data_IF_242420666766
#
_entry.id   IF_242420666766
#
_cell.length_a   1.000
_cell.length_b   1.000
_cell.length_c   1.000
_cell.angle_alpha   90.00
_cell.angle_beta   90.00
_cell.angle_gamma   90.00
#
_symmetry.space_group_name_H-M   'P 1'
#
loop_
_entity.id
_entity.type
_entity.pdbx_description
1 polymer ?
#
# COMPACT_ATOMS: atom_id res chain seq x y z
N UNK A 1 -21.43 0.17 -11.02
CA UNK A 1 -20.22 0.61 -10.00
C UNK A 1 -19.97 1.71 -10.92
N UNK A 2 -19.73 2.95 -10.53
CA UNK A 2 -19.01 4.46 -10.91
C UNK A 2 -17.61 4.58 -9.97
N UNK A 3 -16.34 4.59 -11.71
CA UNK A 3 -15.24 5.12 -11.17
C UNK A 3 -15.11 6.26 -11.37
N UNK A 4 -14.57 7.31 -10.88
CA UNK A 4 -13.85 8.51 -10.69
C UNK A 4 -12.22 8.60 -10.50
N UNK A 5 -11.49 8.65 -11.34
CA UNK A 5 -10.17 9.19 -11.34
C UNK A 5 -9.80 10.31 -12.05
N UNK A 6 -9.62 10.92 -10.81
CA UNK A 6 -8.62 12.36 -10.81
C UNK A 6 -7.55 12.65 -11.68
N UNK A 7 -7.82 13.72 -12.76
CA UNK A 7 -7.23 13.58 -14.12
C UNK A 7 -5.53 14.35 -13.63
N UNK A 8 -5.62 15.23 -12.81
CA UNK A 8 -3.89 15.57 -12.17
C UNK A 8 -3.34 14.68 -11.45
N UNK A 9 -4.12 13.86 -10.52
CA UNK A 9 -3.00 13.08 -9.18
C UNK A 9 -3.16 11.72 -9.81
N UNK A 10 -4.06 11.31 -11.01
CA UNK A 10 -4.56 9.85 -11.24
C UNK A 10 -4.98 8.98 -9.79
N UNK A 11 -5.72 9.71 -9.00
CA UNK A 11 -5.84 8.86 -7.77
C UNK A 11 -7.42 8.65 -8.61
N UNK A 12 -7.91 7.26 -7.76
CA UNK A 12 -9.15 6.81 -7.23
C UNK A 12 -9.95 7.43 -6.46
N UNK A 13 -10.61 8.81 -7.05
CA UNK A 13 -11.48 9.79 -6.12
C UNK A 13 -12.75 9.05 -6.26
N UNK A 14 -13.36 8.39 -7.02
CA UNK A 14 -15.23 8.32 -6.82
C UNK A 14 -15.01 6.39 -7.00
N UNK A 15 -16.00 5.83 -6.10
CA UNK A 15 -16.64 4.57 -6.08
C UNK A 15 -17.58 4.57 -5.55
N UNK A 16 -18.41 4.97 -6.44
CA UNK A 16 -19.97 4.91 -6.02
C UNK A 16 -20.55 3.98 -6.38
N UNK A 17 -21.64 3.37 -4.99
CA UNK A 17 -22.31 2.19 -5.44
C UNK A 17 -23.89 2.48 -4.77
N UNK A 18 -24.67 2.66 -6.00
CA UNK A 18 -26.31 3.40 -5.71
C UNK A 18 -26.91 4.39 -4.98
N UNK A 19 -25.23 5.14 -5.50
CA UNK A 19 -25.52 6.85 -5.08
C UNK A 19 -24.51 6.78 -4.07
N UNK A 20 -23.97 6.16 -3.37
CA UNK A 20 -23.49 6.19 -2.01
C UNK A 20 -21.99 6.27 -2.50
N UNK A 21 -20.88 6.82 -2.23
CA UNK A 21 -19.55 7.36 -2.53
C UNK A 21 -18.96 6.48 -0.98
N UNK A 22 -18.46 5.22 -1.07
CA UNK A 22 -17.76 4.01 -0.23
C UNK A 22 -16.48 4.54 0.12
N UNK A 23 -15.61 5.63 -0.98
CA UNK A 23 -14.30 5.28 -0.59
C UNK A 23 -14.14 7.23 -0.02
N UNK A 24 -12.38 7.10 0.35
CA UNK A 24 -11.81 8.37 0.20
C UNK A 24 -10.96 8.39 -1.23
N UNK A 25 -9.94 9.41 -1.96
CA UNK A 25 -9.09 9.06 -2.81
C UNK A 25 -7.87 7.91 -2.30
N UNK A 26 -7.75 7.34 -3.09
CA UNK A 26 -6.48 6.52 -3.17
C UNK A 26 -5.99 6.02 -3.65
N UNK A 27 -4.82 5.66 -4.30
CA UNK A 27 -3.36 5.58 -4.92
C UNK A 27 -2.43 4.58 -4.76
N UNK A 28 -1.06 4.65 -5.03
CA UNK A 28 -0.04 3.87 -4.51
C UNK A 28 0.84 4.69 -3.61
N UNK A 29 1.76 4.10 -2.99
CA UNK A 29 2.65 4.32 -2.30
C UNK A 29 3.81 3.88 -2.28
N UNK A 30 5.22 5.07 -2.49
CA UNK A 30 6.62 3.79 -2.76
C UNK A 30 7.70 4.54 -1.62
N UNK A 31 8.23 4.08 -1.10
CA UNK A 31 9.35 4.23 0.33
C UNK A 31 10.63 3.33 0.03
N UNK A 32 11.78 4.31 0.55
CA UNK A 32 12.84 3.67 1.14
C UNK A 32 12.84 4.75 2.25
N UNK A 33 13.60 3.96 3.14
CA UNK A 33 13.98 4.30 4.73
C UNK A 33 14.79 5.91 4.44
N UNK A 34 15.30 6.76 3.73
CA UNK A 34 15.08 8.00 3.76
C UNK A 34 14.42 9.05 2.90
N UNK A 35 13.10 8.41 2.00
CA UNK A 35 12.64 8.97 1.66
C UNK A 35 11.51 8.56 1.26
N UNK A 36 10.42 9.34 0.78
CA UNK A 36 8.32 8.50 0.90
C UNK A 36 7.86 9.18 -0.25
N UNK A 37 7.81 8.54 -1.26
CA UNK A 37 6.51 9.06 -2.14
C UNK A 37 4.98 8.43 -1.84
N UNK A 38 3.96 9.25 -1.73
CA UNK A 38 2.25 9.13 -2.05
C UNK A 38 1.92 9.59 -3.04
N UNK A 39 1.36 8.86 -3.86
CA UNK A 39 0.48 9.71 -4.98
C UNK A 39 -0.64 10.70 -4.73
N UNK A 40 -0.69 10.76 -3.05
CA UNK A 40 -2.16 11.44 -2.63
C UNK A 40 -1.53 13.23 -2.21
N UNK A 41 -0.11 12.92 -1.70
CA UNK A 41 0.65 14.17 -1.62
C UNK A 41 1.74 14.55 -2.98
N UNK A 42 1.22 14.67 -4.02
CA UNK A 42 1.92 15.25 -4.98
C UNK A 42 2.41 16.37 -4.57
N UNK A 43 3.82 17.03 -4.06
CA UNK A 43 4.41 17.99 -3.66
C UNK A 43 4.92 17.68 -2.12
N UNK A 44 4.82 16.66 -1.90
CA UNK A 44 5.39 15.96 -0.27
C UNK A 44 6.73 16.07 -0.14
N UNK A 45 6.96 16.05 1.44
CA UNK A 45 9.03 16.54 1.94
C UNK A 45 9.75 15.24 1.01
N UNK A 46 10.63 15.72 0.37
CA UNK A 46 11.17 14.93 -0.03
C UNK A 46 11.55 13.57 -1.34
N UNK A 47 10.26 13.89 -1.57
CA UNK A 47 10.48 13.49 -3.34
C UNK A 47 9.38 13.87 -4.43
N UNK A 48 9.91 13.80 -5.36
CA UNK A 48 9.71 14.98 -6.55
C UNK A 48 9.11 13.62 -7.51
N UNK A 49 7.76 13.88 -8.10
CA UNK A 49 7.89 12.91 -9.17
C UNK A 49 8.29 13.96 -10.55
N UNK A 50 9.52 13.45 -11.52
CA UNK A 50 10.02 14.35 -12.21
C UNK A 50 9.36 13.82 -13.64
N UNK A 51 8.52 12.69 -14.35
CA UNK A 51 7.59 12.75 -15.06
C UNK A 51 6.05 12.13 -14.43
N UNK A 52 5.17 12.14 -14.87
CA UNK A 52 4.01 12.32 -14.19
C UNK A 52 2.86 12.29 -15.86
N UNK A 53 2.06 10.90 -16.20
CA UNK A 53 1.05 11.28 -17.17
C UNK A 53 0.16 10.12 -16.82
N UNK A 54 -1.17 10.67 -16.56
CA UNK A 54 -2.44 10.51 -16.24
C UNK A 54 -3.49 10.07 -17.23
N UNK A 55 -3.71 8.63 -17.74
CA UNK A 55 -4.90 8.76 -18.58
C UNK A 55 -5.83 8.32 -17.70
N UNK A 56 -7.21 8.76 -18.14
CA UNK A 56 -8.47 8.53 -17.51
C UNK A 56 -9.54 7.93 -18.80
N UNK A 57 -9.83 7.04 -19.08
CA UNK A 57 -11.62 6.65 -19.72
C UNK A 57 -12.49 6.57 -18.84
N UNK A 58 -13.76 6.20 -19.15
CA UNK A 58 -14.80 5.78 -18.55
C UNK A 58 -14.32 4.84 -17.86
N UNK A 59 -14.10 3.44 -17.93
CA UNK A 59 -14.19 2.18 -17.24
C UNK A 59 -12.46 2.10 -16.83
N UNK A 60 -11.46 2.92 -17.02
CA UNK A 60 -10.13 2.50 -16.87
C UNK A 60 -9.41 4.02 -16.66
N UNK A 61 -8.51 3.79 -15.60
CA UNK A 61 -7.62 4.37 -15.01
C UNK A 61 -5.86 4.15 -15.63
N UNK A 62 -5.15 4.50 -15.71
CA UNK A 62 -3.66 4.57 -15.70
C UNK A 62 -3.01 5.74 -15.25
N UNK A 63 -1.73 5.33 -14.59
CA UNK A 63 -1.00 6.53 -14.31
C UNK A 63 0.68 5.96 -14.56
N UNK A 64 1.38 6.82 -15.16
CA UNK A 64 2.84 6.43 -15.17
C UNK A 64 3.49 7.66 -14.44
N UNK A 65 4.39 6.97 -14.04
CA UNK A 65 5.00 8.20 -13.05
C UNK A 65 6.84 7.88 -12.80
N UNK A 66 7.46 8.70 -13.27
CA UNK A 66 9.11 8.52 -12.85
C UNK A 66 9.44 9.16 -11.20
N UNK A 67 9.16 8.50 -10.32
CA UNK A 67 9.77 8.90 -8.78
C UNK A 67 11.10 9.00 -8.19
N UNK A 68 11.66 9.85 -7.99
CA UNK A 68 12.75 10.13 -7.65
C UNK A 68 12.60 9.70 -5.77
N UNK A 69 13.61 8.85 -5.37
CA UNK A 69 13.73 9.10 -4.05
C UNK A 69 15.38 9.00 -3.49
N UNK A 70 15.49 9.31 -2.52
CA UNK A 70 16.94 9.68 -2.09
C UNK A 70 17.70 7.97 -2.38
N UNK A 71 18.44 8.19 -3.75
CA UNK A 71 19.31 7.25 -3.94
C UNK A 71 18.66 6.39 -5.24
N UNK A 72 17.32 6.50 -5.27
CA UNK A 72 16.42 5.65 -6.38
C UNK A 72 15.70 6.63 -7.11
N UNK A 73 15.70 5.85 -8.63
CA UNK A 73 14.94 6.39 -9.38
C UNK A 73 14.00 4.91 -9.88
N UNK A 74 12.75 5.15 -10.03
CA UNK A 74 12.00 4.54 -10.59
C UNK A 74 10.49 4.62 -11.71
N UNK A 75 10.95 3.86 -12.40
CA UNK A 75 9.65 4.11 -13.30
C UNK A 75 8.14 3.67 -12.46
N UNK A 76 7.25 3.62 -12.68
CA UNK A 76 6.16 3.20 -11.63
C UNK A 76 4.51 3.41 -12.49
N UNK A 77 3.67 2.02 -12.84
CA UNK A 77 2.75 2.29 -13.44
C UNK A 77 1.74 1.84 -12.82
N UNK A 78 0.33 2.28 -12.67
CA UNK A 78 -0.49 2.08 -11.69
C UNK A 78 -1.78 2.02 -12.81
N UNK A 79 -3.01 0.87 -12.92
CA UNK A 79 -3.94 0.32 -13.98
C UNK A 79 -4.96 0.26 -12.88
N UNK A 80 -6.29 0.61 -13.35
CA UNK A 80 -7.55 0.46 -12.91
C UNK A 80 -8.29 0.22 -13.95
N UNK A 81 -8.83 -0.87 -13.76
CA UNK A 81 -10.04 -1.36 -15.22
C UNK A 81 -11.19 -1.79 -13.98
N UNK A 82 -12.54 -1.17 -14.80
CA UNK A 82 -13.81 -2.00 -14.56
C UNK A 82 -13.76 -3.31 -14.91
N UNK A 83 -13.96 -4.67 -14.55
CA UNK A 83 -14.50 -5.66 -14.84
C UNK A 83 -15.96 -6.18 -14.61
N UNK A 84 -16.50 -5.32 -15.46
CA UNK A 84 -17.99 -5.59 -15.13
C UNK A 84 -19.10 -4.48 -14.06
N UNK A 85 -19.56 -4.87 -14.02
CA UNK A 85 -20.38 -4.05 -12.42
C UNK A 85 -20.27 -3.71 -11.42
N UNK A 86 -19.83 -4.77 -10.63
CA UNK A 86 -19.35 -5.41 -9.24
C UNK A 86 -17.69 -5.61 -9.30
N UNK A 87 -16.70 -5.50 -10.35
CA UNK A 87 -15.16 -5.72 -9.49
C UNK A 87 -14.58 -4.41 -10.51
N UNK A 88 -13.48 -3.93 -9.90
CA UNK A 88 -12.27 -3.21 -9.99
C UNK A 88 -10.99 -4.03 -10.17
N UNK A 89 -10.66 -4.00 -11.13
CA UNK A 89 -9.08 -4.76 -11.35
C UNK A 89 -8.01 -3.71 -11.34
N UNK A 90 -7.05 -3.95 -10.24
CA UNK A 90 -6.10 -2.56 -10.29
C UNK A 90 -4.29 -3.18 -9.97
N UNK A 91 -3.78 -3.04 -11.19
CA UNK A 91 -2.37 -3.37 -11.56
C UNK A 91 -1.14 -2.28 -10.86
N UNK A 92 -0.25 -2.52 -10.12
CA UNK A 92 0.54 -1.42 -9.68
C UNK A 92 2.11 -2.26 -10.01
N UNK A 93 2.96 -1.99 -10.81
CA UNK A 93 4.06 -2.28 -11.35
C UNK A 93 5.01 -1.13 -11.10
N UNK A 94 6.25 -1.27 -10.51
CA UNK A 94 6.97 -0.43 -9.60
C UNK A 94 8.61 -1.43 -10.94
N UNK A 95 9.57 -0.54 -11.90
CA UNK A 95 10.64 -0.91 -12.48
C UNK A 95 12.04 0.17 -12.05
N UNK A 96 13.36 -0.29 -11.55
CA UNK A 96 14.24 -0.05 -11.34
C UNK A 96 14.89 1.04 -12.39
N UNK A 97 15.05 2.35 -12.57
CA UNK A 97 15.61 3.04 -13.59
C UNK A 97 17.31 2.72 -13.53
N UNK A 98 17.61 2.60 -12.23
CA UNK A 98 19.38 2.80 -12.18
C UNK A 98 18.97 2.22 -10.68
N UNK A 99 20.56 1.61 -10.15
CA UNK A 99 20.59 1.32 -9.02
C UNK A 99 19.83 1.00 -8.14
N UNK A 100 19.04 0.80 -7.42
CA UNK A 100 18.10 1.53 -6.67
C UNK A 100 17.42 0.84 -5.61
N UNK A 101 17.67 1.63 -4.49
CA UNK A 101 16.86 0.88 -2.57
C UNK A 101 15.96 1.51 -2.78
N UNK A 102 15.03 0.39 -2.13
CA UNK A 102 14.00 0.61 -2.22
C UNK A 102 13.05 -0.56 -0.61
N UNK A 103 12.45 0.47 0.17
CA UNK A 103 12.14 -0.19 0.81
C UNK A 103 10.88 -1.23 0.92
N UNK A 104 9.48 -0.35 0.50
CA UNK A 104 8.20 -0.35 0.03
C UNK A 104 7.70 -0.02 -1.02
N UNK A 105 6.64 -0.81 -1.31
CA UNK A 105 6.17 -0.15 -2.16
C UNK A 105 4.78 -1.08 -2.23
N UNK A 106 3.38 -0.14 -2.20
CA UNK A 106 2.24 -0.13 -1.64
C UNK A 106 1.26 0.36 -2.66
N UNK A 107 -0.26 -0.88 -3.24
CA UNK A 107 -1.14 -0.11 -3.04
C UNK A 107 -2.12 -0.61 -2.52
N UNK A 108 -2.65 0.97 -2.07
CA UNK A 108 -3.41 1.55 -1.08
C UNK A 108 -4.61 1.59 -1.86
N UNK A 109 -5.75 1.48 -0.40
CA UNK A 109 -6.84 1.60 -0.55
C UNK A 109 -7.66 2.28 1.25
N UNK A 110 -8.49 3.32 0.27
CA UNK A 110 -9.09 3.94 1.44
C UNK A 110 -10.65 4.19 1.52
N UNK A 111 -11.25 2.95 2.54
CA UNK A 111 -12.57 3.38 2.96
C UNK A 111 -13.30 4.06 3.87
N UNK A 112 -14.59 4.30 3.46
CA UNK A 112 -15.35 5.36 4.45
C UNK A 112 -16.01 4.34 5.79
N UNK A 113 -15.41 4.52 7.12
CA UNK A 113 -15.80 3.60 8.04
C UNK A 113 -17.50 3.59 8.60
N UNK A 114 -17.76 4.85 8.32
CA UNK A 114 -19.42 5.05 8.43
C UNK A 114 -20.24 4.51 7.27
N UNK A 115 -19.96 3.91 6.49
CA UNK A 115 -20.64 3.34 5.29
C UNK A 115 -19.88 1.60 5.35
N UNK A 116 -19.06 1.39 5.68
CA UNK A 116 -18.44 0.39 6.13
C UNK A 116 -17.62 -0.31 7.43
N UNK A 117 -18.28 -0.52 8.78
CA UNK A 117 -18.14 -0.12 9.95
C UNK A 117 -17.05 -1.23 10.44
N UNK A 118 -17.29 -2.56 9.72
CA UNK A 118 -16.48 -3.87 10.03
C UNK A 118 -15.54 -4.29 9.07
N UNK A 119 -14.26 -4.36 9.34
CA UNK A 119 -13.20 -5.14 8.94
C UNK A 119 -13.39 -6.64 9.18
N UNK A 120 -13.65 -7.60 8.20
CA UNK A 120 -13.11 -9.57 8.15
C UNK A 120 -12.06 -9.31 7.48
N UNK A 121 -11.43 -10.26 8.03
CA UNK A 121 -10.11 -11.10 7.68
C UNK A 121 -9.71 -12.26 8.41
N UNK A 122 -9.42 -13.51 7.82
CA UNK A 122 -9.20 -14.58 8.70
C UNK A 122 -9.91 -14.90 9.70
N UNK A 123 -11.25 -14.80 9.73
CA UNK A 123 -11.99 -15.09 10.80
C UNK A 123 -12.31 -13.81 12.04
N UNK A 124 -11.43 -13.23 11.69
CA UNK A 124 -11.10 -11.88 12.18
C UNK A 124 -12.89 -10.73 12.48
N UNK A 125 -13.23 -10.65 12.90
CA UNK A 125 -14.34 -9.40 13.26
C UNK A 125 -13.92 -7.98 14.01
N UNK A 126 -13.78 -6.37 13.07
CA UNK A 126 -13.34 -5.65 13.53
C UNK A 126 -14.10 -4.73 13.37
N UNK A 127 -14.22 -3.99 14.97
CA UNK A 127 -15.45 -2.58 13.97
C UNK A 127 -14.41 -1.49 14.39
N UNK A 128 -14.31 -0.45 13.76
CA UNK A 128 -13.49 0.67 13.77
C UNK A 128 -13.51 1.75 14.51
N UNK A 129 -12.42 1.93 15.12
CA UNK A 129 -12.12 2.28 16.54
C UNK A 129 -11.67 3.91 16.47
N UNK A 130 -11.27 4.37 15.07
CA UNK A 130 -10.12 5.21 15.00
C UNK A 130 -8.90 5.40 15.52
N UNK A 131 -8.56 4.45 15.97
CA UNK A 131 -7.12 4.45 16.72
C UNK A 131 -5.62 4.07 16.12
N UNK A 132 -5.32 4.42 15.17
CA UNK A 132 -4.71 4.14 14.47
C UNK A 132 -3.69 2.85 14.30
N UNK A 133 -4.69 1.62 14.45
CA UNK A 133 -3.94 0.31 14.70
C UNK A 133 -3.67 -0.11 13.14
N UNK A 134 -2.50 -1.00 12.98
CA UNK A 134 -2.38 -2.07 12.40
C UNK A 134 -2.21 -3.80 12.84
N UNK A 135 -3.12 -4.58 11.71
CA UNK A 135 -3.56 -5.55 12.04
C UNK A 135 -2.88 -6.51 10.57
N UNK A 136 -1.23 -6.29 10.96
CA UNK A 136 -0.72 -7.32 9.49
C UNK A 136 -1.58 -8.65 10.24
N UNK A 137 -2.34 -9.25 9.24
CA UNK A 137 -2.89 -10.61 8.51
C UNK A 137 -2.28 -11.27 7.50
N UNK A 138 -2.20 -12.54 7.53
CA UNK A 138 -1.92 -13.40 6.50
C UNK A 138 -2.43 -13.58 5.53
N UNK A 139 -3.66 -13.03 5.82
CA UNK A 139 -4.59 -13.30 4.59
C UNK A 139 -4.01 -12.31 3.22
N UNK A 140 -4.64 -13.34 1.55
CA UNK A 140 -4.45 -12.79 1.17
C UNK A 140 -5.69 -11.86 0.63
N UNK A 141 -6.96 -11.37 1.46
CA UNK A 141 -8.09 -10.69 1.57
C UNK A 141 -8.50 -10.56 2.26
N UNK A 142 -9.01 -8.81 2.67
CA UNK A 142 -9.82 -8.59 3.48
C UNK A 142 -11.32 -7.87 2.82
N UNK A 143 -12.42 -8.00 3.94
CA UNK A 143 -13.39 -7.69 3.47
C UNK A 143 -13.91 -6.88 4.28
N UNK A 144 -14.71 -5.56 3.80
CA UNK A 144 -15.35 -4.33 4.67
C UNK A 144 -16.77 -4.26 4.65
N UNK A 145 -17.25 -4.86 5.56
CA UNK A 145 -18.55 -4.70 5.78
C UNK A 145 -19.37 -3.57 6.24
N UNK A 146 -20.29 -3.61 5.66
CA UNK A 146 -21.75 -2.16 5.74
C UNK A 146 -23.09 -2.80 5.87
N UNK A 147 -24.32 -1.91 6.07
CA UNK A 147 -25.56 -2.36 6.06
C UNK A 147 -26.30 -2.75 4.14
N UNK A 148 -25.69 -2.36 3.28
CA UNK A 148 -25.54 -2.27 2.16
C UNK A 148 -25.11 -3.14 1.58
N UNK A 149 -24.45 -4.47 2.01
CA UNK A 149 -23.52 -5.11 1.25
C UNK A 149 -21.85 -5.17 2.15
N UNK A 150 -21.00 -5.80 0.64
CA UNK A 150 -19.61 -5.66 1.56
C UNK A 150 -18.65 -5.26 0.61
N UNK A 151 -17.03 -4.66 0.48
CA UNK A 151 -16.53 -4.53 -0.45
C UNK A 151 -15.00 -5.50 -0.16
N UNK A 152 -15.14 -6.61 -0.64
CA UNK A 152 -14.08 -7.24 -0.30
C UNK A 152 -12.55 -6.90 -1.44
N UNK A 153 -11.30 -7.16 -0.86
CA UNK A 153 -10.29 -6.57 -1.50
C UNK A 153 -9.33 -7.74 -1.12
N UNK A 154 -9.26 -8.06 -2.72
CA UNK A 154 -8.24 -9.61 -2.25
C UNK A 154 -6.77 -9.07 -3.42
N UNK A 155 -6.07 -9.74 -3.30
CA UNK A 155 -4.34 -9.55 -3.55
C UNK A 155 -4.79 -11.13 -4.91
N UNK A 156 -4.57 -10.96 -6.21
CA UNK A 156 -4.80 -12.01 -7.31
C UNK A 156 -3.70 -12.23 -7.56
N UNK A 157 -2.05 -11.20 -7.51
CA UNK A 157 -0.96 -11.53 -7.95
C UNK A 157 0.12 -10.59 -7.52
N UNK A 158 1.11 -11.40 -8.05
CA UNK A 158 2.46 -10.55 -7.14
C UNK A 158 3.89 -10.95 -8.01
N UNK A 159 4.57 -9.83 -8.31
CA UNK A 159 5.97 -10.29 -8.72
C UNK A 159 6.86 -9.73 -7.96
N UNK A 160 7.33 -10.71 -6.99
CA UNK A 160 8.00 -10.05 -5.77
C UNK A 160 9.36 -9.62 -5.88
N UNK A 161 10.17 -10.22 -6.34
CA UNK A 161 11.51 -10.04 -6.36
C UNK A 161 12.51 -10.58 -4.57
N UNK A 162 13.02 -9.74 -4.30
CA UNK A 162 13.52 -9.33 -3.01
C UNK A 162 12.96 -8.86 -1.91
N UNK A 163 11.45 -8.68 -2.26
CA UNK A 163 10.25 -8.33 -1.27
C UNK A 163 9.58 -9.68 -0.72
N UNK A 164 8.82 -9.00 0.18
CA UNK A 164 7.85 -10.12 0.82
C UNK A 164 6.42 -9.09 0.99
N UNK A 165 5.44 -10.43 0.55
CA UNK A 165 4.08 -9.66 0.26
C UNK A 165 3.15 -9.62 1.72
N UNK A 166 2.74 -8.57 2.16
CA UNK A 166 2.04 -8.58 2.84
C UNK A 166 0.69 -7.15 2.75
N UNK A 167 -0.24 -7.83 3.29
CA UNK A 167 -1.70 -7.42 3.15
C UNK A 167 -2.33 -6.92 4.48
N UNK A 168 -2.28 -5.78 4.80
CA UNK A 168 -3.23 -5.73 6.21
C UNK A 168 -4.09 -4.30 6.05
N UNK A 169 -5.45 -4.36 6.99
CA UNK A 169 -6.29 -3.13 7.31
C UNK A 169 -5.84 -2.54 8.72
N UNK A 170 -5.78 -1.32 7.95
CA UNK A 170 -5.57 0.09 9.32
C UNK A 170 -6.73 0.51 9.55
N UNK A 171 -6.94 0.73 11.22
CA UNK A 171 -8.39 1.57 11.41
C UNK A 171 -7.32 2.84 11.13
N UNK A 172 -7.66 3.73 11.00
CA UNK A 172 -6.90 5.07 10.96
C UNK A 172 -7.87 6.22 11.47
N UNK A 173 -7.49 7.35 12.39
CA UNK A 173 -8.21 7.95 12.63
C UNK A 173 -8.87 8.65 11.49
N UNK A 174 -9.79 9.86 11.83
CA UNK A 174 -11.21 10.48 11.23
C UNK A 174 -11.81 9.62 10.10
N UNK A 175 -12.40 8.11 10.48
CA UNK A 175 -13.47 7.47 9.92
C UNK A 175 -12.66 6.61 9.26
N UNK A 176 -11.66 6.20 8.83
CA UNK A 176 -11.03 5.59 7.86
C UNK A 176 -10.49 4.14 8.14
N UNK A 177 -10.74 3.37 6.84
CA UNK A 177 -10.17 1.99 6.58
C UNK A 177 -8.75 2.31 5.78
N UNK A 178 -7.80 1.76 5.97
CA UNK A 178 -6.77 1.80 5.02
C UNK A 178 -6.32 0.35 4.66
N UNK A 179 -6.80 -0.17 3.46
CA UNK A 179 -6.70 -1.68 2.96
C UNK A 179 -5.36 -1.37 2.30
N UNK A 180 -3.99 -2.41 2.63
CA UNK A 180 -2.86 -2.31 2.03
C UNK A 180 -2.30 -3.71 1.56
N UNK A 181 -1.91 -3.53 0.00
CA UNK A 181 -0.90 -4.66 -0.60
C UNK A 181 0.21 -3.79 -0.48
N UNK A 182 1.28 -4.89 0.51
CA UNK A 182 2.64 -4.23 0.04
C UNK A 182 3.59 -4.96 -0.45
N UNK A 183 4.37 -4.59 -0.76
CA UNK A 183 6.05 -5.23 -0.80
C UNK A 183 6.93 -4.37 0.24
N UNK A 184 6.99 -5.67 0.78
CA UNK A 184 8.21 -4.88 1.73
C UNK A 184 9.70 -5.84 1.86
N UNK A 185 10.43 -4.78 2.12
CA UNK A 185 11.87 -5.54 1.31
C UNK A 185 12.31 -6.53 2.64
N UNK A 186 12.66 -7.78 2.27
CA UNK A 186 12.75 -8.43 2.53
C UNK A 186 14.43 -8.34 3.74
N UNK A 187 14.71 -9.43 3.96
CA UNK A 187 16.03 -9.44 5.47
C UNK A 187 16.66 -9.52 4.48
N UNK A 188 16.72 -9.90 2.78
CA UNK A 188 18.26 -10.01 2.26
C UNK A 188 18.95 -8.72 1.68
N UNK A 189 17.88 -7.49 1.85
CA UNK A 189 18.45 -6.09 1.98
C UNK A 189 19.50 -5.44 2.79
N UNK A 190 19.89 -4.06 2.56
CA UNK A 190 20.57 -3.34 3.14
C UNK A 190 19.68 -3.22 4.81
N UNK A 191 20.20 -3.71 5.88
CA UNK A 191 19.52 -3.06 6.89
C UNK A 191 19.70 -1.95 7.43
N UNK A 192 18.44 -1.30 8.12
CA UNK A 192 18.53 0.23 8.24
C UNK A 192 17.63 -0.27 9.64
N UNK A 193 18.62 0.52 10.95
CA UNK A 193 18.12 1.14 11.93
C UNK A 193 17.70 2.42 11.94
N UNK A 194 16.43 2.76 12.33
CA UNK A 194 16.07 4.20 12.24
C UNK A 194 15.62 4.35 14.05
N UNK A 195 16.44 5.55 14.23
CA UNK A 195 16.29 6.03 15.90
C UNK A 195 14.40 6.88 15.35
N UNK A 196 13.74 6.62 16.44
CA UNK A 196 12.65 7.65 16.47
C UNK A 196 12.62 8.58 16.80
N UNK A 197 12.78 9.02 17.47
CA UNK A 197 13.40 10.78 18.71
C UNK A 197 13.54 11.65 17.51
N UNK A 198 15.08 10.98 16.78
CA UNK A 198 15.06 12.60 16.00
C UNK A 198 15.30 11.93 14.69
N UNK A 199 14.85 11.07 14.30
CA UNK A 199 14.36 10.19 12.43
C UNK A 199 16.29 9.65 12.29
N UNK A 200 17.43 9.58 13.12
CA UNK A 200 18.73 9.17 12.28
C UNK A 200 18.53 7.71 12.17
N UNK A 201 19.64 7.62 10.83
CA UNK A 201 19.35 6.73 9.95
C UNK A 201 20.68 5.54 9.86
N UNK A 202 20.89 5.07 10.30
CA UNK A 202 21.99 3.84 10.27
C UNK A 202 21.71 2.32 9.27
N UNK A 203 23.11 2.53 8.59
CA UNK A 203 22.84 1.46 7.57
C UNK A 203 23.86 0.47 8.62
N UNK A 204 23.36 -0.80 8.41
CA UNK A 204 24.02 -2.07 9.41
C UNK A 204 24.94 -2.08 8.15
N UNK A 205 26.37 -2.33 8.27
CA UNK A 205 27.16 -3.44 7.08
C UNK A 205 26.89 -4.62 7.37
N UNK A 206 26.42 -5.30 6.34
CA UNK A 206 26.93 -6.88 5.68
C UNK A 206 27.56 -7.70 7.12
N UNK A 207 26.97 -8.80 7.23
CA UNK A 207 28.18 -9.86 7.94
C UNK A 207 28.24 -9.32 9.65
N UNK A 208 27.48 -7.80 9.81
CA UNK A 208 27.85 -7.30 11.38
C UNK A 208 27.08 -7.92 11.98
N UNK A 209 27.06 -8.20 13.57
CA UNK A 209 26.41 -8.80 14.97
C UNK A 209 24.91 -8.37 14.27
N UNK A 210 24.46 -7.71 14.47
CA UNK A 210 23.27 -7.05 14.04
C UNK A 210 22.76 -7.05 12.90
N UNK A 211 23.21 -7.71 12.04
CA UNK A 211 22.93 -8.70 10.80
C UNK A 211 22.45 -9.86 10.80
N UNK A 212 22.99 -10.80 12.29
CA UNK A 212 22.86 -11.94 12.73
C UNK A 212 20.96 -12.09 12.89
N UNK A 213 20.63 -12.96 12.21
CA UNK A 213 19.00 -13.76 11.94
C UNK A 213 18.24 -13.47 13.19
N UNK A 214 18.50 -14.05 14.68
CA UNK A 214 18.02 -14.35 15.76
C UNK A 214 17.55 -12.88 16.26
N UNK A 215 18.93 -11.80 16.33
CA UNK A 215 18.43 -10.71 17.17
C UNK A 215 17.98 -9.52 15.91
N UNK A 216 18.04 -9.78 14.89
CA UNK A 216 17.45 -9.19 13.47
C UNK A 216 16.02 -9.38 13.76
N UNK A 217 15.46 -10.62 14.02
CA UNK A 217 14.29 -11.25 14.51
C UNK A 217 13.39 -10.79 15.21
N UNK A 218 14.38 -10.85 16.98
CA UNK A 218 13.55 -10.18 17.76
C UNK A 218 13.86 -8.55 18.25
N UNK A 219 14.43 -7.62 17.18
CA UNK A 219 14.22 -6.15 16.90
C UNK A 219 13.20 -5.46 15.76
N UNK A 220 12.58 -6.67 15.23
CA UNK A 220 12.03 -6.53 14.38
C UNK A 220 10.40 -7.14 15.05
N UNK A 221 10.18 -8.08 15.52
CA UNK A 221 8.85 -8.11 16.70
C UNK A 221 8.67 -7.55 17.61
N UNK A 222 10.03 -7.02 18.53
CA UNK A 222 9.60 -6.59 19.89
C UNK A 222 8.60 -4.95 19.41
N UNK A 223 9.11 -4.49 18.30
CA UNK A 223 8.35 -3.11 18.46
C UNK A 223 7.10 -3.46 17.73
N UNK A 224 7.08 -4.36 16.72
CA UNK A 224 5.65 -4.66 15.40
C UNK A 224 4.69 -5.02 16.83
N UNK A 225 5.25 -5.78 18.06
CA UNK A 225 3.99 -7.10 18.73
C UNK A 225 4.25 -6.21 20.13
N UNK A 226 5.23 -5.47 20.66
CA UNK A 226 5.82 -5.75 22.29
C UNK A 226 6.10 -4.44 23.00
N UNK A 227 6.57 -3.55 21.74
CA UNK A 227 6.75 -2.32 22.37
C UNK A 227 6.55 -0.95 21.34
N UNK A 228 5.44 -1.04 20.93
CA UNK A 228 5.27 0.28 19.71
C UNK A 228 6.17 1.75 20.10
N UNK A 229 6.75 2.10 21.38
CA UNK A 229 7.28 3.03 21.37
C UNK A 229 8.78 2.85 21.73
N UNK A 230 9.01 1.53 20.97
CA UNK A 230 10.77 1.46 21.16
C UNK A 230 10.96 2.30 20.12
N UNK A 231 12.56 3.27 20.49
CA UNK A 231 13.19 4.09 20.26
C UNK A 231 13.78 3.66 19.04
N UNK A 232 14.09 2.59 18.59
CA UNK A 232 14.40 2.20 17.24
C UNK A 232 13.41 1.22 16.52
N UNK A 233 13.75 1.68 15.46
CA UNK A 233 12.97 0.68 14.22
C UNK A 233 13.86 -0.23 13.50
N UNK A 234 13.74 -1.03 13.21
CA UNK A 234 14.73 -1.79 11.61
C UNK A 234 14.27 -1.70 10.75
N UNK A 235 14.93 -1.79 9.57
CA UNK A 235 14.08 -1.83 8.44
C UNK A 235 15.10 -2.43 7.26
N UNK A 236 15.05 -2.86 6.23
CA UNK A 236 15.67 -3.27 5.04
C UNK A 236 15.23 -2.27 3.85
N UNK A 237 15.99 -1.98 2.72
CA UNK A 237 16.30 -1.46 1.58
C UNK A 237 16.95 -2.76 0.49
N UNK A 238 15.66 -3.40 -0.31
CA UNK A 238 15.81 -3.88 -1.91
C UNK A 238 17.32 -3.43 -2.36
N UNK A 239 17.68 -3.73 -2.80
CA UNK A 239 18.60 -2.76 -3.97
C UNK A 239 18.24 -3.69 -5.07
N UNK A 240 17.42 -2.80 -5.62
CA UNK A 240 16.82 -3.27 -7.39
C UNK A 240 18.03 -2.99 -8.69
N UNK A 241 18.32 -3.65 -9.63
CA UNK A 241 19.54 -3.42 -10.16
C UNK A 241 18.85 -2.52 -11.51
N UNK A 242 18.77 -2.16 -12.67
CA UNK A 242 18.26 -1.24 -13.86
C UNK A 242 17.43 -2.62 -14.38
N UNK A 243 16.80 -2.01 -14.86
CA UNK A 243 15.37 -2.96 -15.03
C UNK A 243 14.93 -3.71 -14.63
N UNK A 244 15.18 -4.65 -13.04
CA UNK A 244 14.59 -5.13 -12.17
C UNK A 244 13.16 -4.98 -12.39
N UNK A 245 11.68 -5.48 -12.14
CA UNK A 245 10.80 -5.13 -11.82
C UNK A 245 9.97 -5.96 -10.67
N UNK A 246 9.19 -5.49 -9.98
CA UNK A 246 8.33 -6.18 -9.17
C UNK A 246 6.80 -5.38 -9.66
N UNK A 247 5.69 -5.99 -9.25
CA UNK A 247 4.48 -5.71 -9.30
C UNK A 247 3.24 -6.22 -8.28
N UNK A 248 2.61 -5.94 -8.08
CA UNK A 248 1.03 -6.42 -7.60
C UNK A 248 -0.15 -6.19 -8.29
N UNK A 249 -1.41 -6.99 -8.30
CA UNK A 249 -1.83 -7.16 -9.03
C UNK A 249 -3.40 -7.52 -7.71
N UNK A 250 -4.56 -6.93 -7.82
CA UNK A 250 -5.66 -7.09 -7.00
C UNK A 250 -6.56 -6.72 -7.17
N UNK A 251 -7.52 -7.60 -7.23
CA UNK A 251 -9.42 -7.49 -7.28
C UNK A 251 -10.53 -6.99 -6.33
N UNK A 252 -10.65 -5.72 -6.27
CA UNK A 252 -12.15 -4.92 -5.63
C UNK A 252 -13.54 -5.39 -6.18
N UNK A 253 -14.50 -6.72 -5.08
CA UNK A 253 -15.59 -6.71 -5.77
C UNK A 253 -16.58 -5.98 -4.54
N UNK A 254 -17.88 -5.66 -5.24
CA UNK A 254 -19.32 -6.06 -4.42
C UNK A 254 -19.81 -7.01 -4.36
N UNK A 255 -20.53 -6.81 -3.04
CA UNK A 255 -21.62 -7.84 -2.58
C UNK A 255 -22.63 -7.44 -1.92
N UNK A 256 -24.14 -8.47 -1.91
CA UNK A 256 -24.91 -7.88 -1.42
C UNK A 256 -26.01 -6.65 -2.30
N UNK A 257 -26.72 -5.76 -1.75
CA UNK A 257 -27.64 -4.81 -2.17
C UNK A 257 -26.71 -3.96 -3.37
N UNK A 258 -25.47 -3.71 -2.69
CA UNK A 258 -24.30 -3.05 -3.70
C UNK A 258 -24.31 -3.54 -4.92
N UNK A 259 -24.22 -4.98 -4.93
CA UNK A 259 -24.41 -5.87 -6.08
C UNK A 259 -25.31 -5.69 -7.25
N UNK A 260 -26.67 -5.71 -6.14
CA UNK A 260 -27.40 -5.43 -7.39
C UNK A 260 -27.83 -4.21 -7.81
N UNK A 261 -27.50 -3.28 -7.27
CA UNK A 261 -27.42 -1.45 -7.57
C UNK A 261 -26.64 -1.49 -8.27
N UNK A 262 -25.57 -2.18 -8.75
CA UNK A 262 -24.47 -1.77 -9.92
C UNK A 262 -24.79 -2.24 -11.37
N UNK A 263 -25.62 -3.25 -11.20
CA UNK A 263 -26.52 -3.95 -12.90
C UNK A 263 -27.53 -2.63 -13.23
#
# INVERSE_FOLDING_TARGET
MKLGVDSVTGCVAELAVGGVQCIHPWGFEVGNWRSFFSQQMVGGLLSEPREWDVHVGPDEGRVTAKVHLAGALLAIESRHQLVGPCALERTLTMRAMKPSPVGDLAMRYVFRADVLPVAVSGGLRLGHQSVNRYRDLTETSISLQGPHGAVTVELTGAQVGPFRVVTYVRDEPGGRWIVHHRLIATEAGMLVIKRIRDNRLWEVPPGSFLSRWPLRRLLWLCRERYWPRAPYQMGANALLVPGAAVSLSSRLTLSGAWAERAD
#
